data_IF_382834158906
#
_entry.id   IF_382834158906
#
_cell.length_a   1.000
_cell.length_b   1.000
_cell.length_c   1.000
_cell.angle_alpha   90.00
_cell.angle_beta   90.00
_cell.angle_gamma   90.00
#
_symmetry.space_group_name_H-M   'P 1'
#
loop_
_entity.id
_entity.type
_entity.pdbx_description
1 polymer ?
#
# COMPACT_ATOMS: atom_id res chain seq x y z
N UNK A 1 -38.33 -4.42 -2.36
CA UNK A 1 -39.18 -5.29 -1.05
C UNK A 1 -38.03 -5.37 0.50
N UNK A 2 -37.75 -5.46 1.03
CA UNK A 2 -36.86 -5.83 2.36
C UNK A 2 -36.88 -7.47 1.96
N UNK A 3 -35.47 -7.68 1.83
CA UNK A 3 -34.65 -9.38 1.73
C UNK A 3 -35.84 -10.15 0.74
N UNK A 4 -36.03 -9.38 -0.39
CA UNK A 4 -36.51 -10.07 -1.65
C UNK A 4 -36.12 -9.42 -2.82
N UNK A 5 -36.05 -9.92 -4.03
CA UNK A 5 -35.78 -9.56 -5.68
C UNK A 5 -36.67 -8.61 -5.89
N UNK A 6 -37.87 -8.60 -5.38
CA UNK A 6 -39.36 -7.68 -5.89
C UNK A 6 -38.97 -6.56 -5.94
N UNK A 7 -38.97 -5.85 -6.69
CA UNK A 7 -38.43 -4.10 -7.02
C UNK A 7 -39.42 -4.02 -8.11
N UNK A 8 -39.53 -2.06 -7.91
CA UNK A 8 -40.29 -1.20 -9.49
C UNK A 8 -39.69 -0.14 -9.51
N UNK A 9 -39.37 0.47 -10.49
CA UNK A 9 -38.80 1.50 -10.64
C UNK A 9 -40.57 2.80 -10.83
N UNK A 10 -39.62 4.13 -10.32
CA UNK A 10 -40.96 4.55 -10.42
C UNK A 10 -40.91 5.46 -12.25
N UNK A 11 -42.18 5.66 -12.81
CA UNK A 11 -42.49 6.69 -13.55
C UNK A 11 -41.88 8.24 -13.47
N UNK A 12 -41.91 9.08 -15.08
CA UNK A 12 -41.38 10.07 -14.99
C UNK A 12 -41.62 10.58 -14.28
N UNK A 13 -43.25 11.09 -13.03
CA UNK A 13 -43.90 11.53 -12.32
C UNK A 13 -44.00 11.41 -11.35
N UNK A 14 -42.58 10.32 -10.76
CA UNK A 14 -42.72 9.29 -9.31
C UNK A 14 -43.43 8.91 -8.64
N UNK A 15 -44.84 8.21 -10.07
CA UNK A 15 -45.77 7.48 -9.63
C UNK A 15 -44.90 5.38 -9.60
N UNK A 16 -45.28 4.79 -8.50
CA UNK A 16 -45.10 3.63 -8.86
C UNK A 16 -46.37 2.74 -8.42
N UNK A 17 -45.82 1.23 -8.48
CA UNK A 17 -47.29 0.65 -8.72
C UNK A 17 -46.67 -0.75 -8.19
N UNK A 18 -46.71 -1.44 -6.96
CA UNK A 18 -46.05 -2.81 -6.12
C UNK A 18 -46.77 -3.28 -5.62
N UNK A 19 -47.00 -4.72 -6.11
CA UNK A 19 -48.17 -5.75 -5.32
C UNK A 19 -47.15 -6.11 -4.24
N UNK A 20 -47.33 -6.76 -3.08
CA UNK A 20 -46.64 -6.99 -1.55
C UNK A 20 -47.81 -7.63 -0.93
N UNK A 21 -47.12 -8.23 -0.08
CA UNK A 21 -47.70 -9.26 1.02
C UNK A 21 -48.05 -8.23 2.50
N UNK A 22 -49.11 -8.25 2.76
CA UNK A 22 -48.96 -7.59 4.12
C UNK A 22 -48.20 -7.33 5.34
N UNK A 23 -47.70 -6.42 6.31
CA UNK A 23 -46.81 -6.45 6.64
C UNK A 23 -45.34 -6.27 6.09
N UNK A 24 -45.21 -6.34 5.05
CA UNK A 24 -43.80 -6.12 4.47
C UNK A 24 -43.16 -5.27 4.57
N UNK A 25 -42.04 -4.98 4.54
CA UNK A 25 -41.49 -3.63 3.96
C UNK A 25 -40.77 -3.39 3.16
N UNK A 26 -40.98 -1.88 2.43
CA UNK A 26 -40.77 -0.99 1.35
C UNK A 26 -39.20 -0.47 1.48
N UNK A 27 -38.21 -0.46 1.09
CA UNK A 27 -37.31 0.06 0.55
C UNK A 27 -37.09 0.90 -0.40
N UNK A 28 -37.27 2.68 -0.22
CA UNK A 28 -37.34 3.37 -1.36
C UNK A 28 -35.96 4.01 -1.41
N UNK A 29 -35.37 4.28 -2.49
CA UNK A 29 -33.91 4.77 -2.55
C UNK A 29 -33.83 5.45 -3.78
N UNK A 30 -33.24 6.46 -3.84
CA UNK A 30 -32.52 7.28 -4.81
C UNK A 30 -31.38 7.95 -4.98
N UNK A 31 -30.77 7.59 -6.33
CA UNK A 31 -29.29 8.40 -5.39
C UNK A 31 -29.11 9.94 -5.64
N UNK A 32 -28.30 10.33 -4.39
CA UNK A 32 -28.22 11.44 -4.42
C UNK A 32 -29.46 11.76 -3.06
N UNK A 33 -29.96 10.51 -2.45
CA UNK A 33 -31.45 10.61 -0.96
C UNK A 33 -31.20 9.28 -0.23
N UNK A 34 -31.46 9.46 0.96
CA UNK A 34 -31.26 8.47 2.24
C UNK A 34 -32.18 7.63 1.73
N UNK A 35 -32.04 6.46 1.99
CA UNK A 35 -32.86 4.92 1.76
C UNK A 35 -34.04 5.34 2.63
N UNK A 36 -35.47 5.30 3.18
CA UNK A 36 -36.40 5.35 3.57
C UNK A 36 -36.79 4.20 3.52
N UNK A 37 -37.06 3.14 4.74
CA UNK A 37 -38.01 1.89 4.89
C UNK A 37 -39.16 2.37 5.39
N UNK A 38 -40.60 1.99 4.87
CA UNK A 38 -41.76 2.26 5.34
C UNK A 38 -42.42 0.61 5.42
N UNK A 39 -43.29 0.21 6.39
CA UNK A 39 -43.45 -0.54 6.61
C UNK A 39 -45.30 -0.76 6.01
N UNK A 40 -45.57 -1.79 5.42
CA UNK A 40 -47.12 -2.11 4.26
C UNK A 40 -48.04 -2.52 5.54
N UNK A 41 -49.18 -1.89 6.20
CA UNK A 41 -50.37 -2.45 6.36
C UNK A 41 -51.68 -2.80 5.67
N UNK A 42 -52.30 -3.18 6.10
CA UNK A 42 -53.60 -3.96 5.18
C UNK A 42 -54.46 -2.25 4.79
N UNK A 43 -54.27 -1.09 5.57
CA UNK A 43 -55.36 -0.13 5.28
C UNK A 43 -54.36 1.04 4.71
N UNK A 44 -53.16 0.92 4.00
CA UNK A 44 -52.27 1.86 3.09
C UNK A 44 -52.07 1.27 2.10
N UNK A 45 -53.25 1.41 1.16
CA UNK A 45 -52.97 1.23 -0.07
C UNK A 45 -52.22 2.42 -0.81
N UNK A 46 -51.76 3.38 -0.31
CA UNK A 46 -51.58 4.89 -1.08
C UNK A 46 -50.26 5.29 0.02
N UNK A 47 -49.11 5.32 -0.86
CA UNK A 47 -48.04 5.77 -0.16
C UNK A 47 -47.01 6.83 -0.78
N UNK A 48 -47.32 8.21 0.12
CA UNK A 48 -46.56 9.35 -0.58
C UNK A 48 -45.21 9.53 0.10
N UNK A 49 -44.34 9.33 -0.21
CA UNK A 49 -42.87 9.52 -0.06
C UNK A 49 -42.32 10.95 -0.30
N UNK A 50 -41.75 11.60 0.69
CA UNK A 50 -40.87 13.05 0.60
C UNK A 50 -39.18 12.05 1.03
N UNK A 51 -38.48 11.67 0.01
CA UNK A 51 -37.44 11.37 0.28
C UNK A 51 -36.50 12.37 1.03
N UNK A 52 -35.38 12.69 1.81
CA UNK A 52 -34.96 13.38 2.04
C UNK A 52 -33.23 13.01 1.67
N UNK A 53 -32.99 14.14 0.96
CA UNK A 53 -31.76 14.14 0.71
C UNK A 53 -30.52 13.98 0.96
N UNK A 54 -29.74 12.62 0.99
CA UNK A 54 -28.65 12.04 1.78
C UNK A 54 -27.38 13.28 2.20
N UNK A 55 -27.59 13.96 2.79
CA UNK A 55 -26.52 15.02 3.41
C UNK A 55 -25.30 14.61 3.88
N UNK A 56 -25.46 13.34 3.96
CA UNK A 56 -24.11 12.08 3.76
C UNK A 56 -23.96 11.58 2.05
N UNK A 57 -24.26 12.61 1.05
CA UNK A 57 -23.11 12.89 -0.05
C UNK A 57 -21.73 13.64 0.81
N UNK A 58 -20.87 12.88 1.07
CA UNK A 58 -19.52 12.38 1.59
C UNK A 58 -18.95 13.86 0.92
N UNK A 59 -19.05 14.90 1.44
CA UNK A 59 -19.00 15.94 1.31
C UNK A 59 -17.20 16.04 1.54
N UNK A 60 -16.75 15.27 -0.01
CA UNK A 60 -14.96 15.27 -0.02
C UNK A 60 -14.34 16.49 0.54
N UNK A 61 -14.60 16.28 2.21
CA UNK A 61 -13.32 17.08 2.76
C UNK A 61 -12.14 16.89 2.75
N UNK A 62 -11.39 17.96 1.87
CA UNK A 62 -9.91 18.07 1.68
C UNK A 62 -9.15 18.46 3.14
N UNK A 63 -8.21 17.98 3.46
CA UNK A 63 -7.57 18.99 4.58
C UNK A 63 -6.78 19.88 3.64
N UNK A 64 -6.73 21.03 4.09
CA UNK A 64 -5.98 22.30 3.48
C UNK A 64 -5.24 22.92 4.29
N UNK A 65 -4.06 22.98 4.55
CA UNK A 65 -2.98 23.55 5.72
C UNK A 65 -3.85 23.31 7.20
N UNK A 66 -3.94 24.57 7.72
CA UNK A 66 -4.70 24.64 8.98
C UNK A 66 -6.10 24.17 9.39
N UNK A 67 -6.81 23.62 8.22
CA UNK A 67 -8.03 23.93 7.89
C UNK A 67 -9.10 22.77 7.34
N UNK A 68 -10.11 22.25 7.55
CA UNK A 68 -10.81 21.41 6.83
C UNK A 68 -11.66 22.46 5.50
N UNK A 69 -11.40 22.09 4.53
CA UNK A 69 -12.23 22.87 3.56
C UNK A 69 -13.07 21.76 2.37
N UNK A 70 -14.37 22.12 1.90
CA UNK A 70 -15.82 21.09 0.93
C UNK A 70 -14.26 21.21 -0.17
N UNK A 71 -14.28 20.17 -1.08
CA UNK A 71 -12.99 19.81 -1.91
C UNK A 71 -13.89 20.90 -3.48
N UNK A 72 -14.98 21.12 -3.47
CA UNK A 72 -15.67 22.13 -4.08
C UNK A 72 -15.53 23.70 -4.14
N UNK A 73 -14.90 23.99 -2.83
CA UNK A 73 -14.58 25.29 -1.94
C UNK A 73 -13.07 25.52 -2.32
N UNK A 74 -12.29 24.62 -3.17
CA UNK A 74 -10.96 24.77 -3.23
C UNK A 74 -10.52 25.67 -4.32
N UNK A 75 -10.22 26.62 -4.84
CA UNK A 75 -9.64 26.99 -6.21
C UNK A 75 -8.24 26.93 -6.60
N UNK A 76 -7.54 25.56 -5.80
CA UNK A 76 -6.61 24.87 -5.80
C UNK A 76 -6.44 23.80 -6.92
N UNK A 77 -5.32 22.89 -7.18
CA UNK A 77 -5.38 21.92 -8.15
C UNK A 77 -5.08 20.61 -6.99
N UNK A 78 -5.80 20.37 -6.26
CA UNK A 78 -6.21 19.22 -4.73
C UNK A 78 -6.16 18.24 -5.78
N UNK A 79 -5.68 16.86 -5.21
CA UNK A 79 -6.15 15.35 -5.58
C UNK A 79 -6.17 14.85 -4.36
N UNK A 80 -7.42 13.95 -3.90
CA UNK A 80 -7.44 13.52 -2.37
C UNK A 80 -8.00 12.02 -2.98
N UNK A 81 -7.08 11.19 -1.78
CA UNK A 81 -7.63 9.98 -2.07
C UNK A 81 -8.31 9.43 -0.65
N UNK A 82 -9.68 9.09 -0.65
CA UNK A 82 -9.89 8.17 0.86
C UNK A 82 -9.48 6.86 0.50
N UNK A 83 -8.88 6.63 2.04
CA UNK A 83 -8.22 5.03 2.14
C UNK A 83 -9.32 3.74 2.25
N UNK A 84 -10.51 4.00 2.52
CA UNK A 84 -11.25 3.53 2.62
C UNK A 84 -11.70 2.36 1.50
N UNK A 85 -10.80 3.06 0.66
CA UNK A 85 -11.74 2.29 -0.83
C UNK A 85 -9.94 1.63 -1.45
N UNK A 86 -8.83 1.94 -1.03
CA UNK A 86 -7.91 1.69 -0.88
C UNK A 86 -7.10 0.46 -0.21
N UNK A 87 -7.59 0.45 1.37
CA UNK A 87 -7.13 -0.15 2.22
C UNK A 87 -6.85 -1.62 2.02
N UNK A 88 -7.90 -2.12 1.47
CA UNK A 88 -8.52 -3.74 0.76
C UNK A 88 -6.71 -4.13 -0.12
N UNK A 89 -6.02 -3.28 -0.34
CA UNK A 89 -4.80 -3.87 -1.43
C UNK A 89 -3.73 -4.58 -0.44
N UNK A 90 -2.95 -5.60 -0.85
CA UNK A 90 -2.26 -6.36 -0.08
C UNK A 90 -0.91 -5.71 -0.09
N UNK A 91 -0.51 -4.97 0.03
CA UNK A 91 0.65 -4.45 -0.11
C UNK A 91 1.62 -3.90 1.21
N UNK A 92 2.49 -4.38 1.00
CA UNK A 92 3.69 -4.71 2.25
C UNK A 92 3.86 -3.29 2.61
N UNK A 93 3.91 -1.80 1.21
CA UNK A 93 4.42 -0.52 1.79
C UNK A 93 2.80 0.43 1.36
N UNK A 94 2.82 1.28 2.48
CA UNK A 94 1.51 2.04 2.15
C UNK A 94 1.29 3.44 1.24
N UNK A 95 2.61 3.45 1.40
CA UNK A 95 3.05 4.75 0.05
C UNK A 95 2.74 4.20 -1.10
N UNK A 96 3.25 2.93 -1.64
CA UNK A 96 2.77 2.34 -3.04
C UNK A 96 1.08 2.02 -3.09
N UNK A 97 0.36 2.09 -2.19
CA UNK A 97 -0.91 2.11 -2.59
C UNK A 97 -1.52 3.59 -3.49
N UNK A 98 -0.70 4.57 -3.08
CA UNK A 98 -0.89 5.90 -3.63
C UNK A 98 -0.92 5.75 -5.00
N UNK A 99 0.26 4.98 -5.70
CA UNK A 99 0.45 4.82 -7.48
C UNK A 99 -0.78 4.75 -7.97
N UNK A 100 -0.57 5.73 -8.96
CA UNK A 100 -1.57 5.68 -10.15
C UNK A 100 -3.06 6.06 -9.48
N UNK A 101 -3.34 6.66 -8.38
CA UNK A 101 -4.51 6.99 -7.78
C UNK A 101 -4.67 8.43 -7.80
N UNK A 102 -3.26 8.98 -7.38
CA UNK A 102 -3.21 10.52 -7.51
C UNK A 102 -2.78 11.72 -8.59
N UNK A 103 -3.86 11.82 -9.51
CA UNK A 103 -3.10 12.41 -10.68
C UNK A 103 -2.08 13.43 -10.38
N UNK A 104 -0.90 13.27 -11.32
CA UNK A 104 0.35 14.25 -11.74
C UNK A 104 1.33 14.28 -10.08
N UNK A 105 0.99 13.36 -9.69
CA UNK A 105 1.71 11.93 -8.64
C UNK A 105 2.50 11.10 -9.11
N UNK A 106 3.86 11.00 -9.50
CA UNK A 106 4.36 9.86 -9.83
C UNK A 106 5.74 8.96 -8.60
N UNK A 107 5.54 7.85 -9.07
CA UNK A 107 6.10 6.87 -7.54
C UNK A 107 7.36 6.17 -8.28
N UNK A 108 8.05 6.03 -7.72
CA UNK A 108 9.21 5.18 -8.74
C UNK A 108 10.09 4.40 -7.84
N UNK A 109 9.81 3.39 -7.49
CA UNK A 109 10.07 2.31 -6.29
C UNK A 109 11.66 1.86 -7.28
N UNK A 110 12.49 1.90 -6.62
CA UNK A 110 14.14 1.88 -6.95
C UNK A 110 14.47 0.47 -6.68
N UNK A 111 13.78 -0.20 -6.01
CA UNK A 111 13.88 -1.67 -5.17
C UNK A 111 12.37 -1.91 -4.85
N UNK A 112 12.58 -3.70 -4.07
CA UNK A 112 11.55 -4.61 -3.55
C UNK A 112 11.95 -5.12 -2.63
N UNK A 113 12.85 -4.69 -1.94
CA UNK A 113 13.39 -4.72 -0.87
C UNK A 113 12.57 -4.60 0.50
N UNK A 114 12.37 -5.78 0.92
CA UNK A 114 11.29 -5.44 2.21
C UNK A 114 12.35 -5.13 3.33
N UNK A 115 12.04 -3.73 3.88
CA UNK A 115 11.94 -2.78 4.50
C UNK A 115 13.12 -2.19 3.97
N UNK A 116 13.59 -1.85 2.86
CA UNK A 116 13.97 -0.91 2.31
C UNK A 116 13.60 0.04 0.86
N UNK A 117 12.10 -0.95 0.88
CA UNK A 117 10.96 -0.48 -0.43
C UNK A 117 10.31 1.20 -0.64
N UNK A 118 10.81 1.92 0.37
CA UNK A 118 10.12 3.56 0.44
C UNK A 118 10.38 4.06 -1.28
N UNK A 119 9.26 3.96 -1.95
CA UNK A 119 9.26 4.91 -3.46
C UNK A 119 9.84 6.25 -3.06
N UNK A 120 10.20 6.41 -4.36
CA UNK A 120 10.62 8.04 -4.62
C UNK A 120 8.99 9.07 -4.83
N UNK A 121 8.86 9.47 -4.36
CA UNK A 121 7.69 10.38 -4.83
C UNK A 121 7.94 11.53 -5.35
N UNK A 122 7.55 12.24 -6.41
CA UNK A 122 7.45 13.77 -7.14
C UNK A 122 6.04 13.73 -7.18
N UNK A 123 5.73 15.46 -7.25
CA UNK A 123 4.66 15.85 -7.67
C UNK A 123 5.15 16.81 -9.02
N UNK A 124 4.54 16.47 -10.35
CA UNK A 124 4.57 17.26 -11.46
C UNK A 124 5.91 17.04 -11.93
N UNK A 125 6.53 16.33 -12.00
CA UNK A 125 7.66 16.03 -12.61
C UNK A 125 9.37 16.28 -11.33
N UNK A 126 10.14 16.62 -12.25
CA UNK A 126 11.43 17.34 -11.55
C UNK A 126 11.71 18.79 -11.79
N UNK A 127 12.09 19.79 -10.77
CA UNK A 127 11.42 21.16 -11.10
C UNK A 127 12.91 21.53 -10.50
N UNK A 128 14.12 20.38 -10.06
CA UNK A 128 15.32 20.86 -9.72
C UNK A 128 16.52 20.23 -9.54
N UNK A 129 17.77 20.39 -9.84
CA UNK A 129 19.19 19.41 -10.16
C UNK A 129 19.30 18.40 -8.48
N UNK A 130 18.60 19.35 -7.42
CA UNK A 130 19.27 18.81 -6.41
C UNK A 130 18.29 17.95 -5.84
N UNK A 131 17.03 18.52 -4.38
CA UNK A 131 16.14 17.89 -4.26
C UNK A 131 14.41 18.27 -4.78
N UNK A 132 13.81 17.07 -5.14
CA UNK A 132 12.76 17.23 -5.58
C UNK A 132 11.46 16.50 -4.77
N UNK A 133 11.68 16.12 -3.76
CA UNK A 133 10.74 15.40 -2.81
C UNK A 133 10.02 16.22 -2.17
N UNK A 134 8.60 16.18 -1.85
CA UNK A 134 7.37 16.80 -1.70
C UNK A 134 7.72 16.84 -0.33
N UNK A 135 6.79 17.96 0.45
CA UNK A 135 6.47 17.95 1.86
C UNK A 135 5.67 16.82 2.15
N UNK A 136 6.19 16.62 3.15
CA UNK A 136 4.59 15.71 3.82
C UNK A 136 4.56 15.63 5.50
N UNK A 137 3.35 15.90 5.63
CA UNK A 137 2.83 16.11 7.09
C UNK A 137 1.48 15.17 6.98
N UNK A 138 1.68 14.48 8.41
CA UNK A 138 1.04 13.15 8.81
C UNK A 138 0.47 14.17 10.20
N UNK A 139 -0.74 14.51 10.17
CA UNK A 139 -1.91 15.11 11.33
C UNK A 139 -1.63 16.55 11.55
N UNK A 140 -0.52 16.79 10.29
CA UNK A 140 -0.22 18.55 10.46
C UNK A 140 1.19 18.59 10.81
N UNK A 141 2.16 17.44 11.39
CA UNK A 141 3.54 16.90 11.53
C UNK A 141 4.33 16.96 10.69
N UNK A 142 5.24 17.61 10.23
CA UNK A 142 6.26 17.56 9.12
C UNK A 142 7.15 16.14 9.25
N UNK A 143 7.21 15.64 8.10
CA UNK A 143 7.50 14.21 8.06
C UNK A 143 8.10 13.42 6.75
N UNK A 144 9.13 12.41 6.47
CA UNK A 144 9.60 11.91 5.43
C UNK A 144 9.13 11.09 4.78
N UNK A 145 9.30 11.34 3.20
CA UNK A 145 8.55 10.20 3.17
C UNK A 145 8.44 8.50 3.26
N UNK A 146 9.85 7.84 3.56
CA UNK A 146 9.91 6.66 4.41
C UNK A 146 8.72 6.77 5.28
N UNK A 147 8.56 7.53 6.34
CA UNK A 147 7.29 7.37 7.43
C UNK A 147 6.16 7.52 6.69
N UNK A 148 5.89 7.91 5.68
CA UNK A 148 4.65 7.33 5.08
C UNK A 148 4.38 5.62 5.03
N UNK A 149 5.37 5.49 4.41
CA UNK A 149 5.79 3.53 4.55
C UNK A 149 5.40 2.74 5.86
N UNK A 150 5.58 3.39 6.78
CA UNK A 150 5.39 2.86 8.33
C UNK A 150 3.83 2.83 8.29
N UNK A 151 2.55 4.00 8.30
CA UNK A 151 2.34 4.10 9.00
C UNK A 151 1.07 2.39 7.84
N UNK A 152 0.44 2.23 9.32
CA UNK A 152 -0.41 1.04 8.73
C UNK A 152 -1.59 1.47 7.78
N UNK A 153 -1.98 0.79 6.76
CA UNK A 153 -3.28 1.58 5.52
C UNK A 153 -4.40 1.33 6.88
N UNK A 154 -4.93 0.65 7.13
CA UNK A 154 -5.99 0.95 8.21
C UNK A 154 -5.78 2.24 9.22
N UNK A 155 -4.94 2.99 9.47
CA UNK A 155 -4.83 3.99 10.27
C UNK A 155 -5.22 5.08 9.34
N UNK A 156 -4.65 5.18 8.02
CA UNK A 156 -4.79 6.35 7.25
C UNK A 156 -6.50 6.33 7.03
N UNK A 157 -7.12 7.66 7.01
CA UNK A 157 -8.23 8.41 6.94
C UNK A 157 -8.65 8.85 5.16
N UNK A 158 -7.13 9.67 4.90
CA UNK A 158 -7.27 10.39 3.42
C UNK A 158 -5.79 10.62 3.48
N UNK A 159 -5.51 10.75 2.13
CA UNK A 159 -4.24 11.67 1.57
C UNK A 159 -4.87 12.47 0.61
N UNK A 160 -4.23 13.72 0.66
CA UNK A 160 -4.04 15.01 -0.29
C UNK A 160 -3.03 15.53 -0.64
N UNK A 161 -3.22 15.95 -2.16
CA UNK A 161 -1.41 16.26 -2.17
C UNK A 161 -1.94 17.74 -3.04
N UNK A 162 -1.34 18.87 -2.76
CA UNK A 162 -1.34 20.24 -3.11
C UNK A 162 -0.10 20.36 -4.04
N UNK A 163 -0.89 20.94 -5.38
CA UNK A 163 0.32 20.16 -6.29
C UNK A 163 0.71 21.92 -6.82
N UNK A 164 -0.10 22.88 -6.72
CA UNK A 164 0.06 24.13 -7.29
C UNK A 164 0.65 25.09 -5.95
N UNK A 165 1.50 26.36 -6.06
CA UNK A 165 1.55 27.18 -5.47
C UNK A 165 0.74 27.73 -4.61
N UNK A 166 -0.53 28.13 -4.98
CA UNK A 166 -1.34 28.96 -4.31
C UNK A 166 -2.08 27.91 -2.96
N UNK A 167 -2.14 26.79 -3.30
CA UNK A 167 -2.47 25.62 -2.00
C UNK A 167 -1.06 25.55 -0.94
N UNK A 168 0.09 25.53 -1.80
CA UNK A 168 1.13 25.16 -1.46
C UNK A 168 1.84 26.26 -0.40
N UNK A 169 1.21 27.50 -0.35
CA UNK A 169 1.40 29.09 -0.01
C UNK A 169 1.50 28.84 1.36
N UNK A 170 0.98 28.52 2.48
CA UNK A 170 0.91 28.27 3.44
C UNK A 170 1.91 27.72 4.32
N UNK A 171 2.62 27.33 3.97
CA UNK A 171 3.73 25.98 3.51
C UNK A 171 5.21 27.19 3.68
N UNK A 172 5.33 27.82 3.08
CA UNK A 172 6.24 28.57 2.52
C UNK A 172 7.16 27.69 1.24
N UNK A 173 8.65 28.33 1.23
CA UNK A 173 9.38 27.84 -0.03
C UNK A 173 9.60 26.12 0.44
N UNK A 174 9.19 25.77 1.44
CA UNK A 174 9.87 24.13 1.23
C UNK A 174 8.60 23.26 0.57
N UNK A 175 7.39 23.81 0.02
CA UNK A 175 6.35 23.28 -0.41
C UNK A 175 6.59 23.81 -1.82
N UNK A 176 8.00 24.28 -2.36
CA UNK A 176 7.70 24.31 -4.00
C UNK A 176 7.70 22.95 -4.89
N UNK A 177 7.71 21.82 -4.19
CA UNK A 177 7.59 20.30 -5.00
C UNK A 177 6.24 19.68 -4.57
N UNK A 178 5.55 20.77 -3.83
CA UNK A 178 4.03 19.94 -3.32
C UNK A 178 3.91 19.57 -2.22
N UNK A 179 3.09 18.98 -1.92
CA UNK A 179 2.74 18.98 -0.40
C UNK A 179 1.80 17.85 -0.14
N UNK A 180 2.24 16.61 0.14
CA UNK A 180 1.57 15.36 0.67
C UNK A 180 1.07 15.75 2.03
N UNK A 181 -0.29 15.89 2.34
CA UNK A 181 -1.00 16.02 3.88
C UNK A 181 -1.63 14.22 3.78
N UNK A 182 -1.33 13.60 4.95
CA UNK A 182 -1.89 12.40 5.39
C UNK A 182 -3.05 12.60 6.70
N UNK A 183 -3.79 12.42 6.60
CA UNK A 183 -4.65 12.35 7.88
C UNK A 183 -4.94 11.29 8.22
N UNK A 184 -4.89 10.82 9.52
CA UNK A 184 -4.67 9.42 10.39
C UNK A 184 -6.27 9.49 10.77
N UNK A 185 -7.02 7.91 10.88
CA UNK A 185 -8.20 7.81 11.53
C UNK A 185 -8.12 8.66 13.21
N UNK A 186 -9.22 9.23 13.16
CA UNK A 186 -9.91 9.73 14.59
C UNK A 186 -11.17 8.74 15.54
N UNK A 187 -11.44 8.90 16.46
CA UNK A 187 -12.95 8.42 17.19
C UNK A 187 -13.18 10.23 16.85
N UNK A 188 -14.92 9.32 16.42
CA UNK A 188 -16.12 10.22 15.94
C UNK A 188 -16.49 10.36 17.16
N UNK A 189 -17.14 11.80 17.39
CA UNK A 189 -17.82 12.41 18.67
C UNK A 189 -19.49 11.40 19.27
N UNK A 190 -20.51 11.34 20.04
CA UNK A 190 -20.92 10.58 20.67
C UNK A 190 -21.12 8.99 19.67
N UNK A 191 -20.09 8.69 19.68
CA UNK A 191 -20.19 7.58 18.81
C UNK A 191 -19.22 6.37 20.40
N UNK A 192 -20.72 5.26 19.87
CA UNK A 192 -20.53 3.85 21.03
C UNK A 192 -18.80 3.32 20.60
N UNK A 193 -18.27 2.75 21.61
CA UNK A 193 -17.29 2.07 21.20
C UNK A 193 -17.07 1.29 20.29
N UNK A 194 -16.07 1.01 19.10
CA UNK A 194 -16.13 0.18 18.52
C UNK A 194 -14.61 -0.86 18.25
N UNK A 195 -14.40 -1.88 18.29
CA UNK A 195 -13.45 -2.40 18.43
C UNK A 195 -13.30 -3.02 16.58
N UNK A 196 -12.40 -2.79 16.15
CA UNK A 196 -11.91 -3.43 14.96
C UNK A 196 -10.54 -4.64 14.51
N UNK A 197 -10.82 -5.40 13.82
CA UNK A 197 -9.41 -5.99 13.81
C UNK A 197 -9.78 -6.58 12.38
N UNK A 198 -8.17 -6.38 11.58
CA UNK A 198 -8.24 -6.71 10.10
C UNK A 198 -6.85 -8.18 10.30
N UNK A 199 -6.65 -8.64 9.32
CA UNK A 199 -5.70 -9.09 9.17
C UNK A 199 -5.77 -10.03 7.69
N UNK A 200 -4.34 -10.05 7.25
CA UNK A 200 -4.07 -10.41 5.78
C UNK A 200 -2.75 -11.49 5.64
N UNK A 201 -2.95 -12.31 4.87
CA UNK A 201 -1.86 -13.45 4.48
C UNK A 201 -1.43 -13.12 2.91
N UNK A 202 -0.03 -12.76 2.86
CA UNK A 202 -0.01 -12.76 0.94
C UNK A 202 0.85 -13.79 0.79
N UNK A 203 0.95 -14.21 -0.62
CA UNK A 203 2.12 -14.94 -0.54
C UNK A 203 2.65 -14.13 -1.90
N UNK A 204 3.89 -13.88 -1.64
CA UNK A 204 4.83 -13.00 -2.94
C UNK A 204 5.62 -14.28 -3.49
N UNK A 205 5.42 -13.45 -5.08
CA UNK A 205 6.53 -14.73 -5.81
C UNK A 205 7.04 -13.92 -7.03
N UNK A 206 8.71 -14.26 -7.02
CA UNK A 206 9.36 -13.37 -8.06
C UNK A 206 8.21 -13.33 -9.31
N UNK A 207 8.65 -12.07 -9.93
CA UNK A 207 7.80 -11.86 -10.77
C UNK A 207 8.32 -12.76 -12.70
N UNK A 208 8.84 -11.60 -13.24
CA UNK A 208 9.69 -11.86 -14.32
C UNK A 208 10.91 -12.01 -13.75
N UNK A 209 11.30 -12.91 -14.24
CA UNK A 209 12.93 -14.13 -13.90
C UNK A 209 13.55 -14.30 -15.29
N UNK A 210 14.78 -13.03 -15.16
CA UNK A 210 14.67 -13.71 -16.96
C UNK A 210 15.47 -14.92 -16.95
N UNK A 211 15.52 -15.57 -18.02
CA UNK A 211 15.86 -17.26 -18.09
C UNK A 211 17.80 -16.92 -18.70
N UNK A 212 18.48 -17.44 -17.96
CA UNK A 212 19.84 -17.76 -18.36
C UNK A 212 20.24 -19.00 -18.95
N UNK A 213 21.77 -18.60 -19.44
CA UNK A 213 21.82 -19.34 -20.66
C UNK A 213 22.69 -20.34 -19.42
N UNK A 214 22.45 -22.31 -19.56
CA UNK A 214 23.02 -23.10 -18.71
C UNK A 214 24.20 -23.28 -19.40
N UNK A 215 24.91 -23.79 -17.91
CA UNK A 215 26.35 -23.91 -17.90
C UNK A 215 27.21 -24.49 -19.24
N UNK A 216 26.53 -25.64 -19.97
CA UNK A 216 26.62 -26.47 -21.55
C UNK A 216 26.73 -25.18 -22.30
N UNK A 217 25.97 -24.46 -22.84
CA UNK A 217 25.72 -23.67 -23.68
C UNK A 217 26.37 -22.57 -23.20
N UNK A 218 27.06 -22.10 -21.87
CA UNK A 218 27.85 -20.76 -21.74
C UNK A 218 29.00 -21.38 -22.02
N UNK A 219 29.47 -22.53 -21.76
CA UNK A 219 30.87 -22.96 -22.20
C UNK A 219 31.51 -23.35 -23.66
N UNK A 220 30.57 -23.21 -24.24
CA UNK A 220 30.39 -23.40 -26.20
C UNK A 220 29.97 -22.13 -26.27
N UNK A 221 29.92 -21.04 -25.91
CA UNK A 221 29.83 -19.49 -26.49
C UNK A 221 31.48 -19.09 -25.85
N UNK A 222 31.82 -19.71 -24.41
CA UNK A 222 33.29 -19.30 -24.34
C UNK A 222 34.20 -20.18 -25.32
N UNK A 223 33.99 -21.09 -25.65
CA UNK A 223 35.07 -21.91 -26.86
C UNK A 223 35.18 -21.16 -27.76
N UNK A 224 34.05 -20.80 -28.16
CA UNK A 224 33.51 -19.69 -29.53
C UNK A 224 34.78 -18.26 -29.28
N UNK A 225 35.09 -17.87 -28.42
CA UNK A 225 35.51 -16.87 -28.22
C UNK A 225 36.85 -16.94 -27.88
N UNK A 226 37.26 -18.20 -27.40
CA UNK A 226 38.96 -18.39 -27.38
C UNK A 226 38.38 -20.17 -27.28
N UNK A 227 39.10 -20.77 -28.24
CA UNK A 227 39.10 -22.58 -28.60
C UNK A 227 39.83 -23.20 -27.41
N UNK A 228 39.48 -23.85 -26.87
CA UNK A 228 40.00 -24.77 -25.91
C UNK A 228 40.10 -24.18 -24.33
N UNK A 229 38.90 -23.43 -24.11
CA UNK A 229 38.73 -23.45 -22.99
C UNK A 229 37.87 -24.35 -22.17
N UNK A 230 37.02 -24.88 -23.02
CA UNK A 230 36.60 -26.16 -21.98
C UNK A 230 36.79 -27.31 -22.85
N UNK A 231 37.65 -28.29 -22.56
CA UNK A 231 37.60 -29.46 -23.58
C UNK A 231 36.50 -30.23 -23.60
N UNK A 232 35.90 -31.16 -24.74
CA UNK A 232 35.20 -32.05 -25.50
C UNK A 232 34.68 -32.69 -23.99
N UNK A 233 35.68 -33.36 -22.69
CA UNK A 233 35.38 -33.91 -21.87
C UNK A 233 34.55 -33.31 -20.82
N UNK A 234 35.15 -32.28 -20.77
CA UNK A 234 34.39 -30.55 -19.73
C UNK A 234 32.88 -30.57 -20.29
N UNK A 235 32.55 -30.34 -21.51
CA UNK A 235 31.98 -30.43 -22.48
C UNK A 235 30.81 -31.86 -22.02
N UNK A 236 31.13 -32.59 -21.79
CA UNK A 236 30.35 -33.85 -21.84
C UNK A 236 29.88 -34.04 -20.49
N UNK A 237 30.83 -33.34 -19.28
CA UNK A 237 30.38 -33.81 -17.83
C UNK A 237 29.36 -32.48 -17.58
N UNK A 238 29.36 -31.39 -18.48
CA UNK A 238 28.68 -30.33 -17.98
C UNK A 238 26.64 -30.60 -19.08
N UNK A 239 27.21 -31.28 -19.91
CA UNK A 239 25.79 -32.05 -20.67
C UNK A 239 25.07 -33.18 -19.40
N UNK A 240 26.26 -33.74 -19.44
CA UNK A 240 25.51 -34.67 -18.51
C UNK A 240 24.98 -35.00 -17.23
N UNK A 241 25.91 -33.64 -16.46
CA UNK A 241 25.87 -33.36 -14.88
C UNK A 241 26.52 -34.44 -14.11
N UNK A 242 27.49 -35.18 -14.97
CA UNK A 242 28.73 -36.58 -13.93
C UNK A 242 28.78 -35.90 -12.91
N UNK A 243 29.59 -34.96 -12.92
CA UNK A 243 30.78 -34.27 -12.11
C UNK A 243 30.37 -32.84 -11.70
N UNK A 244 29.04 -32.79 -10.55
CA UNK A 244 28.55 -31.63 -10.29
C UNK A 244 28.96 -30.60 -9.63
N UNK A 245 30.14 -31.23 -9.00
CA UNK A 245 31.53 -30.54 -8.00
C UNK A 245 31.94 -29.59 -8.67
N UNK A 246 32.83 -30.44 -9.64
CA UNK A 246 33.48 -29.53 -10.65
C UNK A 246 32.82 -28.88 -11.73
N UNK A 247 31.65 -29.46 -12.88
CA UNK A 247 31.02 -29.10 -13.68
C UNK A 247 29.51 -29.42 -13.32
N UNK A 248 29.14 -27.75 -12.38
CA UNK A 248 27.82 -27.41 -12.27
C UNK A 248 27.32 -26.85 -13.11
N UNK A 249 25.63 -26.77 -13.26
CA UNK A 249 25.03 -26.56 -13.90
C UNK A 249 23.88 -25.18 -12.80
N UNK A 250 24.49 -24.18 -12.11
CA UNK A 250 23.85 -23.61 -11.21
C UNK A 250 23.01 -22.08 -12.01
N UNK A 251 21.33 -22.22 -11.88
CA UNK A 251 20.84 -21.17 -11.84
C UNK A 251 21.02 -20.43 -10.79
N UNK A 252 21.40 -19.24 -10.82
CA UNK A 252 22.11 -18.48 -9.36
C UNK A 252 20.80 -17.29 -8.87
N UNK A 253 19.89 -17.32 -10.09
CA UNK A 253 18.73 -16.94 -9.56
C UNK A 253 17.73 -17.84 -8.69
N UNK A 254 17.61 -19.10 -9.13
CA UNK A 254 16.84 -20.11 -8.34
C UNK A 254 17.58 -20.67 -7.16
N UNK A 255 18.88 -19.99 -7.30
CA UNK A 255 19.20 -19.87 -6.02
C UNK A 255 19.13 -19.04 -5.03
N UNK A 256 19.29 -17.79 -5.18
CA UNK A 256 18.69 -16.89 -4.30
C UNK A 256 17.61 -16.49 -4.04
N UNK A 257 16.57 -16.30 -4.98
CA UNK A 257 15.23 -16.25 -5.39
C UNK A 257 14.37 -17.37 -4.38
N UNK A 258 12.87 -16.59 -3.56
CA UNK A 258 12.38 -18.00 -3.23
C UNK A 258 10.93 -17.53 -3.38
N UNK A 259 9.83 -18.17 -3.00
CA UNK A 259 8.38 -17.28 -2.59
C UNK A 259 8.51 -17.16 -1.43
N UNK A 260 7.96 -15.73 -0.90
CA UNK A 260 7.94 -15.22 0.16
C UNK A 260 5.99 -15.05 0.81
N UNK A 261 6.96 -15.38 2.22
CA UNK A 261 4.89 -14.71 2.86
C UNK A 261 4.88 -13.19 3.75
N UNK A 262 4.02 -12.87 3.25
CA UNK A 262 3.91 -11.51 4.68
C UNK A 262 2.37 -11.85 5.10
N UNK A 263 2.90 -11.50 6.27
CA UNK A 263 1.34 -11.61 7.17
C UNK A 263 0.77 -10.15 8.05
N UNK A 264 -0.28 -9.58 7.89
CA UNK A 264 -0.42 -7.94 8.69
C UNK A 264 -1.42 -8.34 9.65
N UNK A 265 -1.32 -8.17 10.93
CA UNK A 265 -2.88 -7.78 11.46
C UNK A 265 -2.80 -6.31 12.36
N UNK A 266 -3.89 -5.79 12.13
CA UNK A 266 -4.21 -4.55 12.66
C UNK A 266 -5.19 -4.46 13.40
N UNK A 267 -5.24 -4.15 14.75
CA UNK A 267 -6.33 -4.01 16.06
C UNK A 267 -6.33 -2.57 16.19
N UNK A 268 -8.11 -1.93 15.86
CA UNK A 268 -7.76 -0.68 16.85
C UNK A 268 -9.38 -0.56 17.41
N UNK A 269 -9.21 0.48 18.37
CA UNK A 269 -10.23 0.66 19.19
C UNK A 269 -10.84 2.39 18.97
N UNK A 270 -11.92 2.70 18.98
CA UNK A 270 -12.25 4.39 18.61
C UNK A 270 -13.70 4.30 19.70
N UNK A 271 -13.48 5.30 19.68
CA UNK A 271 -15.61 5.83 20.17
C UNK A 271 -15.15 7.24 20.75
N UNK A 272 -16.25 7.48 21.29
CA UNK A 272 -15.77 9.19 21.92
C UNK A 272 -17.57 9.34 22.65
N UNK A 273 -17.39 10.20 23.44
CA UNK A 273 -18.47 11.38 23.92
C UNK A 273 -19.07 12.55 22.86
N UNK A 274 -19.54 13.21 23.77
CA UNK A 274 -20.09 14.56 23.22
C UNK A 274 -18.34 15.39 22.94
N UNK A 275 -17.61 15.53 23.85
CA UNK A 275 -16.95 16.34 23.91
C UNK A 275 -15.28 15.73 23.84
N UNK A 276 -15.59 14.24 24.00
CA UNK A 276 -13.87 13.46 23.75
C UNK A 276 -14.20 12.46 23.12
N UNK A 277 -13.38 12.20 21.88
CA UNK A 277 -13.50 11.24 20.86
C UNK A 277 -11.67 10.73 20.87
N UNK A 278 -11.72 9.09 20.76
CA UNK A 278 -10.65 8.93 20.75
C UNK A 278 -10.41 7.74 19.82
N UNK A 279 -9.00 7.49 19.06
CA UNK A 279 -8.83 6.18 18.04
C UNK A 279 -7.17 5.37 19.18
N UNK A 280 -7.48 4.24 18.93
CA UNK A 280 -6.44 3.72 19.49
C UNK A 280 -5.81 2.61 18.47
N UNK A 281 -4.90 2.06 18.11
CA UNK A 281 -4.45 1.02 16.75
C UNK A 281 -3.24 0.12 17.10
N UNK A 282 -2.89 -0.82 17.20
CA UNK A 282 -1.90 -1.79 17.31
C UNK A 282 -1.45 -1.94 16.19
N UNK A 283 -0.67 -2.44 15.21
CA UNK A 283 -0.30 -3.61 14.07
C UNK A 283 1.05 -3.82 14.20
N UNK A 284 0.74 -4.93 13.74
CA UNK A 284 2.11 -5.74 13.46
C UNK A 284 2.01 -6.38 11.64
N UNK A 285 3.47 -6.50 11.64
CA UNK A 285 3.84 -6.89 9.81
C UNK A 285 4.68 -7.53 10.11
N UNK A 286 4.84 -8.80 9.42
CA UNK A 286 6.09 -9.74 9.04
C UNK A 286 6.05 -10.04 7.47
N UNK A 287 6.71 -9.72 6.56
CA UNK A 287 7.13 -9.47 5.40
C UNK A 287 8.59 -10.53 5.36
N UNK A 288 8.52 -11.77 4.71
CA UNK A 288 9.68 -12.14 4.47
C UNK A 288 10.12 -11.58 3.08
N UNK A 289 11.66 -11.58 2.52
CA UNK A 289 11.84 -10.95 1.33
C UNK A 289 11.91 -12.41 0.49
N UNK A 290 11.23 -12.08 -0.99
CA UNK A 290 11.66 -12.95 -2.17
C UNK A 290 13.01 -13.11 -2.17
N UNK A 291 14.30 -12.28 -1.84
CA UNK A 291 15.74 -13.05 -1.61
C UNK A 291 15.91 -13.45 -0.45
N UNK A 292 16.47 -14.55 -0.62
CA UNK A 292 16.88 -15.19 0.80
C UNK A 292 17.48 -14.39 1.60
N UNK A 293 17.05 -14.59 3.27
CA UNK A 293 17.58 -13.75 4.08
C UNK A 293 17.77 -12.13 4.14
N UNK A 294 16.53 -12.13 3.48
CA UNK A 294 15.83 -10.64 3.54
C UNK A 294 14.45 -10.82 4.22
N UNK A 295 13.99 -9.59 4.99
CA UNK A 295 12.67 -9.52 5.90
C UNK A 295 12.60 -8.17 6.31
N UNK A 296 11.16 -8.11 6.88
CA UNK A 296 10.86 -6.91 7.90
C UNK A 296 10.26 -7.29 8.85
N UNK A 297 10.47 -7.43 10.05
CA UNK A 297 9.15 -7.48 11.10
C UNK A 297 8.84 -5.52 11.83
N UNK A 298 7.73 -5.46 11.55
CA UNK A 298 7.03 -3.86 12.16
C UNK A 298 6.00 -3.78 13.20
N UNK A 299 6.49 -3.29 14.55
CA UNK A 299 5.27 -3.41 15.21
C UNK A 299 5.21 -1.81 15.39
N UNK A 300 3.51 -1.38 15.11
CA UNK A 300 3.51 0.33 15.12
C UNK A 300 2.33 0.02 16.20
N UNK A 301 1.96 1.47 16.59
CA UNK A 301 0.93 1.86 17.86
C UNK A 301 0.63 3.53 17.40
N UNK A 302 -0.50 3.88 17.21
CA UNK A 302 -1.17 4.77 17.06
C UNK A 302 -1.83 5.10 17.92
N UNK A 303 -2.23 6.49 18.84
CA UNK A 303 -3.34 6.84 19.80
C UNK A 303 -3.82 8.32 19.37
N UNK A 304 -4.56 8.44 19.09
CA UNK A 304 -4.94 10.26 18.59
C UNK A 304 -6.25 10.61 19.69
N UNK A 305 -6.44 11.49 20.44
CA UNK A 305 -7.51 11.52 21.46
C UNK A 305 -7.69 12.97 21.03
N UNK A 306 -8.79 13.66 21.02
CA UNK A 306 -9.46 14.91 21.03
C UNK A 306 -10.70 15.07 21.63
N UNK A 307 -10.11 16.66 22.81
CA UNK A 307 -10.97 16.60 23.63
C UNK A 307 -11.45 18.00 23.60
N UNK A 308 -12.73 18.40 23.65
CA UNK A 308 -13.36 20.22 23.76
C UNK A 308 -13.72 20.16 25.14
N UNK A 309 -13.27 21.24 26.12
CA UNK A 309 -13.47 21.41 27.25
C UNK A 309 -13.98 22.79 27.22
N UNK A 310 -15.42 23.72 27.22
CA UNK A 310 -15.70 24.87 26.95
C UNK A 310 -15.05 25.89 25.46
N UNK A 311 -14.03 26.48 25.98
CA UNK A 311 -13.59 27.43 24.31
C UNK A 311 -12.32 26.89 24.37
N UNK A 312 -11.60 25.47 25.02
CA UNK A 312 -10.73 24.97 25.05
C UNK A 312 -10.92 23.47 24.03
N UNK A 313 -9.75 23.60 22.76
CA UNK A 313 -9.71 22.13 22.49
C UNK A 313 -8.52 21.85 22.74
N UNK A 314 -7.97 20.47 23.18
CA UNK A 314 -7.47 19.53 22.89
C UNK A 314 -6.71 18.37 21.90
N UNK A 315 -5.90 18.47 21.91
CA UNK A 315 -5.27 17.25 20.83
C UNK A 315 -4.48 16.29 21.01
N UNK A 316 -4.04 15.45 21.01
CA UNK A 316 -3.23 14.61 21.50
C UNK A 316 -2.91 13.44 20.31
N UNK A 317 -2.06 13.35 19.81
CA UNK A 317 -1.72 12.85 18.41
C UNK A 317 0.35 11.67 19.19
N UNK A 318 -0.68 10.60 19.19
CA UNK A 318 1.17 9.84 20.16
C UNK A 318 0.88 8.75 18.72
N UNK A 319 2.28 8.48 17.99
CA UNK A 319 2.61 7.41 17.57
C UNK A 319 4.13 6.53 17.41
N UNK A 320 4.53 5.44 17.44
CA UNK A 320 5.58 4.75 17.48
C UNK A 320 5.70 3.45 16.70
N UNK A 321 7.11 3.46 16.30
CA UNK A 321 6.93 2.21 15.46
C UNK A 321 8.43 1.73 15.68
N UNK A 322 8.32 0.09 15.30
CA UNK A 322 9.78 -0.24 15.43
C UNK A 322 9.71 -1.13 14.53
N UNK A 323 11.01 -1.06 13.85
CA UNK A 323 11.09 -1.91 12.56
C UNK A 323 12.30 -3.06 12.87
N UNK A 324 12.53 -4.63 12.86
CA UNK A 324 13.33 -4.79 12.72
C UNK A 324 13.47 -5.47 11.17
N UNK A 325 14.59 -5.31 11.00
CA UNK A 325 15.52 -5.42 9.10
C UNK A 325 16.19 -6.45 8.97
N UNK A 326 16.34 -7.73 8.76
CA UNK A 326 16.64 -8.82 8.40
C UNK A 326 17.04 -8.34 6.45
N UNK A 327 18.69 -8.07 6.57
CA UNK A 327 19.44 -7.54 5.10
C UNK A 327 20.83 -8.45 5.07
N UNK A 328 20.91 -9.11 3.95
CA UNK A 328 22.36 -9.43 3.27
C UNK A 328 23.55 -8.68 4.06
N UNK A 329 24.09 -8.73 4.67
CA UNK A 329 25.61 -7.97 4.99
C UNK A 329 26.56 -7.84 3.79
N UNK A 330 26.07 -7.17 2.90
CA UNK A 330 26.90 -7.75 1.51
C UNK A 330 26.73 -5.75 1.05
N UNK A 331 28.03 -5.37 1.05
CA UNK A 331 28.57 -4.03 0.68
C UNK A 331 27.54 -3.39 0.20
N UNK A 332 27.79 -1.74 -0.25
CA UNK A 332 26.70 -0.65 0.06
C UNK A 332 25.80 -0.15 -1.06
N UNK A 333 25.29 -0.98 -1.73
CA UNK A 333 24.87 -1.65 -3.04
C UNK A 333 23.32 -2.29 -2.70
N UNK A 334 23.11 -2.68 -0.84
CA UNK A 334 22.21 -3.69 -0.74
C UNK A 334 22.06 -5.13 -2.12
N UNK A 335 20.53 -5.44 -1.61
CA UNK A 335 19.86 -6.45 -2.73
C UNK A 335 20.08 -5.81 -3.94
N UNK A 336 20.04 -4.80 -4.65
CA UNK A 336 20.53 -4.32 -6.04
C UNK A 336 21.92 -5.05 -6.75
N UNK A 337 22.74 -4.78 -5.31
CA UNK A 337 24.00 -5.28 -5.45
C UNK A 337 24.15 -6.62 -5.02
N UNK A 338 23.68 -7.48 -5.09
CA UNK A 338 23.35 -8.79 -5.16
C UNK A 338 22.82 -9.70 -6.09
N UNK A 339 21.94 -8.99 -6.37
CA UNK A 339 20.92 -9.32 -7.90
C UNK A 339 22.26 -8.85 -8.88
N UNK A 340 22.34 -8.08 -9.25
CA UNK A 340 23.75 -7.33 -10.07
C UNK A 340 24.80 -8.42 -10.07
N UNK A 341 25.22 -8.87 -9.23
CA UNK A 341 26.59 -10.03 -8.61
C UNK A 341 26.53 -11.09 -9.08
N UNK A 342 25.03 -11.54 -9.16
CA UNK A 342 24.45 -12.71 -9.07
C UNK A 342 24.23 -12.69 -10.99
N UNK A 343 23.52 -11.81 -11.16
CA UNK A 343 23.63 -11.90 -12.56
C UNK A 343 24.08 -12.02 -13.57
N UNK A 344 25.58 -10.45 -13.28
CA UNK A 344 26.41 -10.54 -14.19
C UNK A 344 27.94 -11.14 -14.07
N UNK A 345 27.94 -11.44 -12.91
CA UNK A 345 29.47 -12.25 -12.20
C UNK A 345 29.17 -13.49 -12.07
N UNK A 346 28.43 -13.93 -11.96
CA UNK A 346 28.40 -15.39 -11.48
C UNK A 346 28.70 -16.61 -12.63
N UNK A 347 29.45 -17.50 -12.72
CA UNK A 347 29.41 -18.64 -13.80
C UNK A 347 28.00 -19.86 -13.32
N UNK A 348 27.41 -20.15 -14.69
CA UNK A 348 26.86 -21.13 -14.18
C UNK A 348 27.34 -22.48 -13.44
N UNK A 349 28.82 -23.13 -14.27
CA UNK A 349 29.47 -23.69 -13.93
C UNK A 349 30.60 -23.98 -12.53
N UNK A 350 29.57 -22.97 -11.38
CA UNK A 350 30.14 -22.80 -10.19
C UNK A 350 28.88 -23.28 -9.35
N UNK A 351 29.22 -24.40 -8.49
CA UNK A 351 28.50 -24.75 -7.52
C UNK A 351 27.64 -23.86 -6.49
N UNK A 352 26.16 -24.49 -5.81
CA UNK A 352 26.16 -23.09 -5.16
C UNK A 352 26.79 -23.57 -3.99
N UNK A 353 26.99 -25.38 -3.90
CA UNK A 353 27.60 -25.90 -2.62
C UNK A 353 27.97 -27.18 -2.86
N UNK A 354 29.42 -27.29 -2.76
CA UNK A 354 30.17 -28.55 -2.92
C UNK A 354 29.71 -29.79 -1.94
N UNK A 355 30.16 -30.58 -2.69
CA UNK A 355 29.52 -32.30 -1.80
C UNK A 355 30.24 -32.40 -0.56
N UNK A 356 31.01 -31.79 -0.63
CA UNK A 356 32.13 -31.50 1.04
C UNK A 356 31.13 -30.74 2.31
N UNK A 357 29.82 -30.00 1.68
CA UNK A 357 29.44 -28.85 2.34
C UNK A 357 29.82 -27.48 2.43
N UNK A 358 31.02 -27.19 1.43
CA UNK A 358 31.64 -25.45 1.68
C UNK A 358 30.49 -25.27 0.36
N UNK A 359 30.85 -23.56 0.46
CA UNK A 359 30.04 -23.04 -0.55
C UNK A 359 31.03 -22.68 -1.92
N UNK A 360 30.31 -22.79 -2.93
CA UNK A 360 31.40 -22.53 -4.47
C UNK A 360 32.09 -20.72 -4.26
N UNK A 361 32.80 -20.90 -4.76
CA UNK A 361 33.90 -19.73 -5.03
C UNK A 361 34.62 -19.95 -6.44
N UNK A 362 34.70 -18.71 -6.92
CA UNK A 362 35.25 -18.73 -8.44
C UNK A 362 36.56 -18.08 -7.82
N UNK A 363 37.55 -18.91 -8.31
CA UNK A 363 39.28 -18.54 -8.53
C UNK A 363 39.42 -17.38 -9.11
N UNK A 364 39.99 -16.12 -9.05
CA UNK A 364 39.78 -14.82 -9.90
C UNK A 364 40.68 -15.13 -11.23
#
# INVERSE_FOLDING_TARGET
VKGSTTGVVTDLDGNFNLTVASNSTIVISFIGYSDQEYRISKDNTVLNVNLKEDTEMIDEVVVVGYGVQKKENLTGSVAAVNFKDVASMPVANTANMLQGRLPGVMLTNNGAQAGHDSPEIRIRGVGTFEHNDPMVLIDGVESSVSQIAEIPADDIESVSVLKDAASAAIYGVRAANGVILITTKRGQASSKVKVSDSGSYTLQTPGIVPDYIDSYNWALMRNEVKAGTFSEEALQKLQDGSDPDHYANTNWLDAVLRNASMHQHHLSVSGGSENTHFMTSVAYSNQDGIMMKTGVERISFRSNVDTRYKRFTFGLNLSGNKNDVTAPAVAPSGEGGIMRFVSWFTRPTVPVMYSNGHYGYVDG
#
